data_IF_788135192469
#
_entry.id   IF_788135192469
#
_cell.length_a   1.000
_cell.length_b   1.000
_cell.length_c   1.000
_cell.angle_alpha   90.00
_cell.angle_beta   90.00
_cell.angle_gamma   90.00
#
_symmetry.space_group_name_H-M   'P 1'
#
loop_
_entity.id
_entity.type
_entity.pdbx_description
1 polymer ?
#
# COMPACT_ATOMS: atom_id res chain seq x y z
N UNK A 1 33.75 -20.87 5.99
CA UNK A 1 32.56 -21.85 6.47
C UNK A 1 31.66 -21.47 5.37
N UNK A 2 31.60 -19.85 4.73
CA UNK A 2 30.22 -19.79 3.78
C UNK A 2 30.53 -20.28 2.36
N UNK A 3 31.64 -20.08 2.17
CA UNK A 3 31.96 -20.27 0.80
C UNK A 3 31.62 -22.53 0.35
N UNK A 4 32.40 -22.79 1.42
CA UNK A 4 32.30 -24.35 1.37
C UNK A 4 31.10 -25.18 1.41
N UNK A 5 30.26 -24.12 2.24
CA UNK A 5 28.78 -25.12 3.06
C UNK A 5 27.81 -25.39 1.14
N UNK A 6 27.62 -26.95 1.77
CA UNK A 6 26.77 -27.09 0.16
C UNK A 6 25.46 -27.20 0.90
N UNK A 7 24.74 -27.29 1.72
CA UNK A 7 23.25 -27.36 2.36
C UNK A 7 22.76 -25.58 2.62
N UNK A 8 23.49 -24.80 2.91
CA UNK A 8 23.15 -23.23 3.13
C UNK A 8 22.20 -22.66 2.15
N UNK A 9 21.33 -22.62 2.06
CA UNK A 9 20.57 -21.90 0.82
C UNK A 9 20.08 -20.03 1.30
N UNK A 10 20.08 -19.97 2.55
CA UNK A 10 19.45 -18.65 3.60
C UNK A 10 20.81 -18.28 4.29
N UNK A 11 21.45 -16.87 3.98
CA UNK A 11 22.35 -16.35 5.53
C UNK A 11 21.56 -15.22 5.60
N UNK A 12 21.52 -14.92 7.08
CA UNK A 12 20.86 -13.79 7.50
C UNK A 12 21.69 -13.08 9.23
N UNK A 13 22.62 -12.21 8.14
CA UNK A 13 23.35 -11.08 8.97
C UNK A 13 23.03 -9.34 8.91
N UNK A 14 21.73 -9.65 8.98
CA UNK A 14 21.35 -8.22 9.80
C UNK A 14 21.51 -7.60 10.58
N UNK A 15 21.65 -6.31 11.11
CA UNK A 15 22.47 -6.26 12.70
C UNK A 15 23.36 -6.11 13.00
N UNK A 16 24.67 -6.33 12.10
CA UNK A 16 25.95 -6.95 12.89
C UNK A 16 26.36 -5.80 12.42
N UNK A 17 26.79 -4.59 12.45
CA UNK A 17 28.16 -3.76 12.10
C UNK A 17 28.55 -4.11 11.08
N UNK A 18 28.69 -4.70 9.99
CA UNK A 18 29.72 -5.51 9.03
C UNK A 18 30.02 -4.31 8.42
N UNK A 19 31.28 -4.03 8.15
CA UNK A 19 31.47 -2.83 7.31
C UNK A 19 32.07 -3.41 5.92
N UNK A 20 32.93 -2.54 5.06
CA UNK A 20 33.51 -2.56 3.54
C UNK A 20 34.67 -3.52 3.92
N UNK A 21 34.93 -3.83 4.88
CA UNK A 21 35.92 -4.88 5.35
C UNK A 21 36.15 -6.25 4.62
N UNK A 22 34.76 -7.02 5.00
CA UNK A 22 33.86 -8.05 4.91
C UNK A 22 33.16 -8.18 3.52
N UNK A 23 33.01 -7.19 3.06
CA UNK A 23 32.43 -7.44 1.37
C UNK A 23 33.08 -8.14 0.51
N UNK A 24 35.13 -8.62 0.55
CA UNK A 24 35.55 -9.32 -0.17
C UNK A 24 35.01 -11.13 0.09
N UNK A 25 34.95 -11.46 1.28
CA UNK A 25 34.48 -12.50 1.84
C UNK A 25 33.18 -12.59 1.01
N UNK A 26 31.74 -11.49 1.42
CA UNK A 26 30.39 -12.11 0.64
C UNK A 26 30.65 -12.48 -1.27
N UNK A 27 31.50 -11.54 -1.55
CA UNK A 27 32.05 -11.57 -2.93
C UNK A 27 33.01 -13.12 -3.53
N UNK A 28 33.61 -13.33 -2.50
CA UNK A 28 33.93 -14.76 -2.88
C UNK A 28 32.83 -15.66 -2.66
N UNK A 29 31.81 -15.69 -1.33
CA UNK A 29 30.59 -16.05 -1.65
C UNK A 29 29.65 -16.54 -2.26
N UNK A 30 29.70 -15.58 -2.95
CA UNK A 30 28.58 -14.76 -4.53
C UNK A 30 29.19 -15.58 -5.40
N UNK A 31 30.52 -15.90 -5.84
CA UNK A 31 31.10 -16.42 -6.82
C UNK A 31 31.11 -18.19 -6.55
N UNK A 32 31.26 -18.52 -5.87
CA UNK A 32 31.29 -19.71 -5.78
C UNK A 32 30.38 -20.91 -4.97
N UNK A 33 29.70 -20.43 -3.93
CA UNK A 33 28.40 -20.43 -3.55
C UNK A 33 27.21 -20.39 -4.76
N UNK A 34 26.58 -21.83 -5.36
CA UNK A 34 25.84 -22.25 -6.34
C UNK A 34 24.13 -22.44 -5.45
N UNK A 35 24.81 -22.31 -4.02
CA UNK A 35 23.06 -22.63 -3.92
C UNK A 35 22.80 -21.48 -2.99
N UNK A 36 23.03 -20.77 -2.43
CA UNK A 36 22.76 -19.64 -1.63
C UNK A 36 21.57 -18.94 -2.21
N UNK A 37 20.58 -18.82 -1.98
CA UNK A 37 19.15 -18.29 -2.32
C UNK A 37 18.80 -16.71 -2.04
N UNK A 38 19.34 -16.94 -0.63
CA UNK A 38 18.93 -15.09 0.18
C UNK A 38 20.09 -15.35 0.92
N UNK A 39 20.24 -14.05 1.20
CA UNK A 39 21.52 -13.00 2.01
C UNK A 39 20.46 -11.90 1.79
N UNK A 40 20.28 -11.85 3.50
CA UNK A 40 20.65 -10.81 4.10
C UNK A 40 21.33 -9.90 4.97
N UNK A 41 21.85 -8.79 4.42
CA UNK A 41 22.72 -8.10 5.38
C UNK A 41 22.38 -6.49 5.66
N UNK A 42 21.31 -6.57 5.63
CA UNK A 42 20.66 -4.60 6.01
C UNK A 42 20.98 -4.56 7.20
N UNK A 43 20.91 -3.28 7.78
CA UNK A 43 21.10 -2.66 8.84
C UNK A 43 22.98 -2.83 9.34
N UNK A 44 23.95 -2.75 8.46
CA UNK A 44 25.45 -3.02 8.40
C UNK A 44 25.53 -1.78 8.38
N UNK A 45 26.94 -1.60 8.22
CA UNK A 45 28.65 -0.66 7.89
C UNK A 45 29.12 -0.53 6.60
N UNK A 46 28.37 -1.22 5.48
CA UNK A 46 28.55 -1.04 4.37
C UNK A 46 28.82 0.49 4.03
N UNK A 47 29.82 0.67 3.15
CA UNK A 47 29.92 1.47 2.34
C UNK A 47 29.79 1.74 0.95
N UNK A 48 30.46 2.90 -0.09
CA UNK A 48 30.52 3.02 -1.20
C UNK A 48 31.90 1.68 -1.67
N UNK A 49 32.97 1.84 -0.89
CA UNK A 49 33.29 0.61 -1.19
C UNK A 49 33.21 -1.08 -0.89
N UNK A 50 32.44 -1.23 -0.15
CA UNK A 50 31.63 -2.32 -0.31
C UNK A 50 30.89 -2.00 -1.57
N UNK A 51 30.15 -1.34 -2.12
CA UNK A 51 29.13 -1.53 -2.87
C UNK A 51 29.89 -1.65 -4.35
N UNK A 52 31.72 -0.93 -4.25
CA UNK A 52 32.39 -0.87 -5.68
C UNK A 52 32.39 -2.74 -5.66
N UNK A 53 33.06 -3.23 -4.76
CA UNK A 53 33.40 -4.92 -4.73
C UNK A 53 32.00 -5.85 -4.84
N UNK A 54 30.75 -6.00 -4.37
CA UNK A 54 29.64 -5.82 -4.41
C UNK A 54 29.23 -5.83 -6.10
N UNK A 55 29.53 -4.84 -6.69
CA UNK A 55 28.86 -4.79 -8.05
C UNK A 55 29.18 -6.08 -8.98
N UNK A 56 30.58 -6.25 -10.01
CA UNK A 56 30.98 -7.33 -9.75
C UNK A 56 30.37 -8.95 -9.46
N UNK A 57 30.52 -8.95 -8.02
CA UNK A 57 29.88 -10.42 -7.70
C UNK A 57 28.24 -10.35 -7.58
N UNK A 58 27.37 -9.22 -7.91
CA UNK A 58 26.40 -9.18 -7.73
C UNK A 58 26.24 -9.43 -8.95
N UNK A 59 26.72 -9.07 -10.33
CA UNK A 59 26.10 -8.60 -11.74
C UNK A 59 26.41 -10.21 -12.41
N UNK A 60 27.61 -10.84 -12.05
CA UNK A 60 27.54 -11.97 -12.55
C UNK A 60 26.79 -12.92 -11.71
N UNK A 61 26.46 -12.93 -10.76
CA UNK A 61 25.88 -14.00 -9.92
C UNK A 61 24.37 -14.59 -10.09
N UNK A 62 24.16 -15.65 -10.73
CA UNK A 62 22.76 -16.11 -11.07
C UNK A 62 21.95 -17.16 -10.26
N UNK A 63 22.70 -17.04 -8.88
CA UNK A 63 21.52 -18.33 -7.98
C UNK A 63 20.90 -17.22 -7.02
N UNK A 64 21.61 -16.34 -6.86
CA UNK A 64 21.15 -15.42 -5.32
C UNK A 64 19.56 -14.79 -5.97
N UNK A 65 18.39 -15.28 -5.45
CA UNK A 65 17.24 -14.57 -5.75
C UNK A 65 16.76 -13.65 -4.75
N UNK A 66 17.00 -13.68 -3.61
CA UNK A 66 16.70 -12.41 -2.81
C UNK A 66 18.01 -11.57 -2.12
N UNK A 67 18.14 -10.30 -2.14
CA UNK A 67 19.21 -9.49 -1.26
C UNK A 67 18.87 -8.51 -0.92
N UNK A 68 19.48 -8.32 0.41
CA UNK A 68 18.78 -6.97 1.28
C UNK A 68 20.34 -6.46 1.78
N UNK A 69 20.38 -4.86 1.11
CA UNK A 69 21.30 -4.16 1.98
C UNK A 69 20.46 -2.74 2.18
N UNK A 70 19.52 -2.93 2.35
CA UNK A 70 18.83 -2.00 3.06
C UNK A 70 19.81 -1.60 4.54
N UNK A 71 19.46 -0.15 5.02
CA UNK A 71 20.24 0.55 5.83
C UNK A 71 21.88 0.70 5.82
N UNK A 72 22.28 1.13 4.82
CA UNK A 72 23.47 0.50 4.95
C UNK A 72 24.22 1.98 4.09
N UNK A 73 25.38 2.73 4.27
CA UNK A 73 26.28 3.87 4.01
C UNK A 73 26.62 3.92 2.50
N UNK A 74 25.69 3.41 1.75
CA UNK A 74 26.75 3.31 0.07
C UNK A 74 26.53 4.76 -0.77
N UNK A 75 25.64 6.11 -0.31
CA UNK A 75 26.29 7.09 -0.80
C UNK A 75 25.31 7.62 -2.06
N UNK A 76 25.94 8.17 -2.87
CA UNK A 76 25.57 8.32 -4.34
C UNK A 76 26.33 7.76 -5.14
N UNK A 77 27.82 7.04 -4.71
CA UNK A 77 28.54 6.30 -5.75
C UNK A 77 28.65 5.14 -5.47
N UNK A 78 28.13 4.49 -4.20
CA UNK A 78 27.86 3.48 -4.31
C UNK A 78 26.32 2.82 -4.27
N UNK A 79 24.98 3.28 -4.60
CA UNK A 79 23.96 3.44 -4.80
C UNK A 79 23.83 3.06 -6.58
N UNK A 80 24.68 4.31 -6.99
CA UNK A 80 24.91 3.78 -8.86
C UNK A 80 25.16 2.72 -8.93
N UNK A 81 26.77 1.91 -8.34
CA UNK A 81 27.47 1.11 -8.42
C UNK A 81 26.74 -0.15 -8.31
N UNK A 82 25.42 0.00 -7.34
CA UNK A 82 24.32 -1.11 -7.15
C UNK A 82 23.26 -1.27 -7.89
N UNK A 83 23.04 -0.09 -8.54
CA UNK A 83 22.20 -0.28 -9.43
C UNK A 83 22.48 -0.78 -11.11
N UNK A 84 23.48 -0.57 -11.16
CA UNK A 84 24.64 -0.59 -12.51
C UNK A 84 24.55 -2.38 -12.35
N UNK A 85 24.88 -2.95 -11.15
CA UNK A 85 24.33 -4.39 -10.80
C UNK A 85 23.61 -4.93 -11.37
N UNK A 86 22.54 -4.46 -10.79
CA UNK A 86 21.41 -5.10 -10.82
C UNK A 86 20.76 -4.87 -12.37
N UNK A 87 21.48 -3.68 -13.24
CA UNK A 87 21.20 -3.89 -14.87
C UNK A 87 21.40 -5.06 -15.34
N UNK A 88 22.77 -5.73 -14.88
CA UNK A 88 23.26 -6.64 -15.63
C UNK A 88 22.43 -7.87 -14.79
N UNK A 89 22.15 -7.96 -13.97
CA UNK A 89 22.02 -9.40 -13.19
C UNK A 89 20.89 -9.84 -13.89
N UNK A 90 20.91 -11.51 -14.02
CA UNK A 90 20.17 -12.04 -14.23
C UNK A 90 19.40 -13.21 -13.36
N UNK A 91 19.87 -13.11 -12.51
CA UNK A 91 19.20 -14.12 -11.43
C UNK A 91 18.65 -13.89 -9.83
N UNK A 92 18.39 -12.58 -9.47
CA UNK A 92 17.71 -11.52 -8.29
C UNK A 92 16.34 -11.37 -9.00
N UNK A 93 15.85 -11.82 -7.90
CA UNK A 93 14.34 -11.80 -7.38
C UNK A 93 13.55 -10.92 -6.72
N UNK A 94 14.30 -10.26 -5.59
CA UNK A 94 14.37 -9.64 -4.89
C UNK A 94 15.22 -8.57 -4.10
N UNK A 95 15.51 -7.13 -4.51
CA UNK A 95 16.48 -6.58 -3.98
C UNK A 95 16.07 -5.02 -3.35
N UNK A 96 16.33 -5.59 -1.71
CA UNK A 96 15.91 -4.10 -1.13
C UNK A 96 17.43 -3.32 -1.00
N UNK A 97 17.12 -2.06 -1.06
CA UNK A 97 18.03 -0.96 -1.26
C UNK A 97 17.56 0.14 0.15
N UNK A 98 16.01 -0.22 0.55
CA UNK A 98 15.81 1.52 1.22
C UNK A 98 16.86 1.65 2.51
N UNK A 99 16.44 2.94 2.72
CA UNK A 99 17.40 3.44 3.32
C UNK A 99 19.06 4.03 3.37
N UNK A 100 19.54 3.78 1.94
CA UNK A 100 20.88 2.95 1.29
C UNK A 100 21.67 4.58 1.15
N UNK A 101 20.64 5.71 1.04
CA UNK A 101 21.07 6.93 0.13
C UNK A 101 21.40 6.71 -1.56
N UNK A 102 19.99 6.39 -1.74
CA UNK A 102 20.13 6.49 -3.47
C UNK A 102 20.54 7.53 -4.32
N UNK A 103 19.90 9.20 -3.43
CA UNK A 103 19.90 9.97 -3.96
C UNK A 103 19.02 10.43 -5.23
N UNK A 104 19.27 11.35 -6.41
CA UNK A 104 19.24 11.77 -7.24
C UNK A 104 19.41 11.15 -8.57
N UNK A 105 21.14 10.79 -8.09
CA UNK A 105 21.60 9.79 -9.18
C UNK A 105 21.83 8.59 -9.19
N UNK A 106 21.29 7.80 -8.08
CA UNK A 106 21.13 6.77 -8.11
C UNK A 106 19.90 6.54 -8.10
N UNK A 107 18.91 7.05 -8.05
CA UNK A 107 17.27 6.59 -8.77
C UNK A 107 17.52 6.88 -10.40
N UNK A 108 18.46 7.81 -10.96
CA UNK A 108 18.33 7.87 -12.13
C UNK A 108 19.48 6.54 -13.29
N UNK A 109 20.23 5.83 -11.75
CA UNK A 109 20.89 4.77 -12.08
C UNK A 109 19.81 3.67 -12.24
N UNK A 110 19.54 2.97 -11.16
CA UNK A 110 18.00 2.52 -10.90
C UNK A 110 16.89 2.65 -12.23
N UNK A 111 16.91 3.68 -12.41
CA UNK A 111 15.57 3.58 -13.87
C UNK A 111 16.44 3.17 -15.03
N UNK A 112 17.75 3.44 -15.29
CA UNK A 112 18.37 2.00 -16.42
C UNK A 112 18.31 0.85 -15.83
N UNK A 113 18.64 0.48 -14.82
CA UNK A 113 18.39 -0.48 -14.41
C UNK A 113 16.90 -1.26 -14.44
N UNK A 114 16.00 -0.34 -13.60
CA UNK A 114 14.24 -1.20 -13.90
C UNK A 114 13.84 -0.96 -15.93
N UNK A 115 14.52 -0.29 -16.80
CA UNK A 115 14.61 -0.23 -18.17
C UNK A 115 15.14 -1.49 -18.56
N UNK A 116 16.16 -2.02 -18.15
CA UNK A 116 16.97 -3.26 -19.17
C UNK A 116 16.88 -4.45 -18.19
N UNK A 117 16.84 -4.29 -17.00
CA UNK A 117 16.49 -5.85 -16.33
C UNK A 117 15.22 -6.60 -16.19
N UNK A 118 15.31 -7.93 -16.61
CA UNK A 118 13.90 -8.51 -16.98
C UNK A 118 13.77 -9.76 -15.76
N UNK A 119 14.29 -9.74 -14.78
CA UNK A 119 14.27 -10.95 -13.77
C UNK A 119 13.74 -10.32 -12.00
N UNK A 120 14.09 -9.12 -12.02
CA UNK A 120 14.40 -8.26 -10.56
C UNK A 120 12.43 -8.55 -10.72
N UNK A 121 11.67 -8.57 -9.47
CA UNK A 121 10.16 -9.14 -9.53
C UNK A 121 10.06 -7.60 -8.24
N UNK A 122 10.66 -7.79 -7.36
CA UNK A 122 10.47 -6.46 -6.12
C UNK A 122 11.60 -5.45 -5.59
N UNK A 123 11.35 -4.63 -5.77
CA UNK A 123 12.50 -3.56 -5.44
C UNK A 123 11.93 -2.63 -4.24
N UNK A 124 12.72 -2.51 -3.58
CA UNK A 124 12.22 -1.99 -2.10
C UNK A 124 13.66 -0.19 -2.01
N UNK A 125 13.55 0.97 -2.57
CA UNK A 125 13.82 2.18 -2.62
C UNK A 125 13.49 2.86 -1.63
N UNK A 126 12.66 2.46 -1.09
CA UNK A 126 12.17 3.63 0.38
C UNK A 126 12.88 3.79 1.16
N UNK A 127 12.83 5.57 1.63
CA UNK A 127 13.95 6.61 2.42
C UNK A 127 15.72 6.50 1.62
N UNK A 128 15.29 7.04 0.86
CA UNK A 128 16.43 7.14 -0.14
C UNK A 128 16.72 8.60 -0.70
N UNK A 129 15.86 9.35 -0.16
CA UNK A 129 16.11 10.95 -0.47
C UNK A 129 15.97 11.12 -1.84
N UNK A 130 15.52 10.30 -2.73
CA UNK A 130 14.96 10.80 -3.85
C UNK A 130 14.12 11.32 -4.36
N UNK A 131 14.18 12.65 -4.77
CA UNK A 131 13.58 13.94 -4.85
C UNK A 131 12.74 13.94 -6.19
N UNK A 132 12.26 15.16 -6.48
CA UNK A 132 10.90 15.03 -7.77
C UNK A 132 11.77 14.40 -8.97
N UNK A 133 13.00 14.99 -9.47
CA UNK A 133 13.70 14.53 -10.51
C UNK A 133 13.94 12.92 -10.15
N UNK A 134 14.53 12.44 -9.38
CA UNK A 134 14.64 11.00 -9.42
C UNK A 134 13.08 10.32 -9.27
N UNK A 135 12.03 11.11 -8.54
CA UNK A 135 10.97 10.26 -9.19
C UNK A 135 10.60 10.11 -10.73
N UNK A 136 10.62 11.21 -11.32
CA UNK A 136 10.84 11.12 -12.56
C UNK A 136 11.50 10.65 -13.46
N UNK A 137 12.48 10.33 -12.82
CA UNK A 137 13.54 9.09 -13.51
C UNK A 137 13.38 7.62 -13.45
N UNK A 138 12.46 7.16 -12.49
CA UNK A 138 12.49 6.21 -11.85
C UNK A 138 11.10 5.74 -12.65
N UNK A 139 10.12 6.68 -12.89
CA UNK A 139 8.62 6.70 -13.44
C UNK A 139 9.00 6.48 -14.85
N UNK A 140 10.66 7.02 -15.73
CA UNK A 140 10.82 6.58 -17.58
C UNK A 140 11.27 5.62 -17.19
N UNK A 141 11.99 4.80 -16.10
CA UNK A 141 12.49 3.58 -15.86
C UNK A 141 11.11 2.03 -16.32
N UNK A 142 9.49 2.81 -15.67
CA UNK A 142 8.72 1.90 -15.43
C UNK A 142 8.01 1.74 -16.59
N UNK A 143 7.88 2.65 -17.64
CA UNK A 143 7.34 2.84 -18.56
C UNK A 143 7.45 1.92 -19.72
N UNK A 144 9.24 1.41 -19.18
CA UNK A 144 9.38 -0.03 -20.32
C UNK A 144 9.30 -0.96 -19.83
N UNK A 145 9.40 -1.10 -18.39
CA UNK A 145 9.32 -2.57 -17.38
C UNK A 145 8.28 -3.53 -17.72
N UNK A 146 8.48 -4.46 -17.81
CA UNK A 146 7.21 -5.68 -17.68
C UNK A 146 7.35 -6.65 -16.84
N UNK A 147 8.47 -6.34 -16.09
CA UNK A 147 8.77 -7.93 -15.04
C UNK A 147 8.54 -7.29 -13.46
N UNK A 148 8.64 -5.99 -12.96
CA UNK A 148 8.11 -5.70 -11.67
C UNK A 148 6.93 -5.36 -10.96
N UNK A 149 7.27 -6.51 -10.18
CA UNK A 149 6.02 -6.48 -9.40
C UNK A 149 5.62 -6.02 -8.28
N UNK A 150 6.19 -6.02 -7.44
CA UNK A 150 6.35 -4.57 -6.22
C UNK A 150 7.59 -3.58 -6.57
N UNK A 151 6.81 -2.54 -6.47
CA UNK A 151 7.66 -1.24 -6.09
C UNK A 151 7.49 -0.63 -4.66
N UNK A 152 8.57 -1.04 -3.97
CA UNK A 152 8.56 0.42 -2.80
C UNK A 152 9.41 1.72 -2.86
N UNK A 153 8.47 2.74 -2.53
CA UNK A 153 9.14 3.99 -3.24
C UNK A 153 9.23 5.38 -1.80
N UNK A 154 8.26 4.76 -0.93
CA UNK A 154 7.55 5.21 0.19
C UNK A 154 8.95 6.05 1.06
N UNK A 155 8.14 7.12 1.62
CA UNK A 155 9.44 8.02 2.50
C UNK A 155 10.30 8.77 1.73
N UNK A 156 10.22 8.92 0.58
CA UNK A 156 11.42 9.63 0.00
C UNK A 156 10.42 11.36 -0.38
N UNK A 157 11.69 12.55 -0.45
CA UNK A 157 11.37 13.79 -0.43
C UNK A 157 11.11 14.02 -1.83
N UNK A 158 9.84 13.49 -2.51
CA UNK A 158 8.83 14.03 -3.50
C UNK A 158 7.95 14.42 -3.06
N UNK A 159 7.06 15.11 -3.62
CA UNK A 159 5.65 15.63 -3.18
C UNK A 159 4.53 14.96 -3.95
N UNK A 160 3.39 14.87 -4.02
CA UNK A 160 2.14 14.56 -4.61
C UNK A 160 2.56 14.36 -6.28
N UNK A 161 3.58 15.14 -6.92
CA UNK A 161 3.68 15.18 -8.09
C UNK A 161 4.60 14.18 -9.03
N UNK A 162 5.66 14.32 -7.93
CA UNK A 162 6.29 13.01 -7.89
C UNK A 162 5.86 11.20 -8.10
N UNK A 163 4.73 11.18 -7.15
CA UNK A 163 3.67 10.19 -7.08
C UNK A 163 3.40 10.14 -8.21
N UNK A 164 2.32 10.78 -8.51
CA UNK A 164 1.67 10.95 -9.94
C UNK A 164 2.35 10.71 -11.37
N UNK A 165 3.60 11.26 -11.10
CA UNK A 165 4.57 10.75 -12.77
C UNK A 165 4.78 9.57 -12.65
N UNK A 166 5.06 8.43 -11.34
CA UNK A 166 5.19 7.71 -11.71
C UNK A 166 3.73 6.49 -11.86
N UNK A 167 2.84 7.01 -11.44
CA UNK A 167 1.32 6.41 -11.77
C UNK A 167 1.18 6.71 -13.18
N UNK A 168 1.39 7.54 -13.54
CA UNK A 168 0.92 8.06 -15.06
C UNK A 168 2.12 7.00 -15.82
N UNK A 169 3.23 6.53 -15.26
CA UNK A 169 3.94 6.07 -16.09
C UNK A 169 3.40 4.22 -15.77
N UNK A 170 3.08 3.91 -14.65
CA UNK A 170 2.09 2.59 -14.77
C UNK A 170 1.40 2.61 -15.93
N UNK A 171 -0.03 3.64 -15.46
CA UNK A 171 -0.74 3.92 -16.80
C UNK A 171 -0.75 4.02 -18.65
N UNK A 172 0.69 4.52 -18.33
CA UNK A 172 0.73 4.64 -20.26
C UNK A 172 1.44 3.16 -20.93
N UNK A 173 1.88 2.13 -19.42
CA UNK A 173 2.51 1.29 -19.58
C UNK A 173 1.53 0.00 -19.84
N UNK A 174 1.15 -0.56 -21.00
CA UNK A 174 0.19 -1.34 -21.16
C UNK A 174 0.94 -3.33 -20.71
N UNK A 175 2.34 -2.84 -20.73
CA UNK A 175 2.56 -4.29 -20.52
C UNK A 175 3.05 -4.25 -18.75
N UNK A 176 3.16 -3.58 -18.23
CA UNK A 176 2.84 -3.24 -16.47
C UNK A 176 2.70 -4.22 -16.15
N UNK A 177 3.46 -5.29 -15.25
CA UNK A 177 3.19 -6.41 -14.15
C UNK A 177 2.69 -5.96 -12.42
N UNK A 178 2.84 -4.86 -12.44
CA UNK A 178 2.81 -3.84 -11.01
C UNK A 178 1.38 -4.39 -10.06
N UNK A 179 1.71 -5.48 -8.89
CA UNK A 179 0.71 -5.75 -8.22
C UNK A 179 0.62 -4.97 -6.91
N UNK A 180 1.87 -4.19 -6.58
CA UNK A 180 2.08 -3.43 -5.24
C UNK A 180 3.13 -2.09 -5.79
N UNK A 181 2.61 -1.06 -5.99
CA UNK A 181 3.12 0.85 -5.61
C UNK A 181 2.79 1.08 -4.48
N UNK A 182 3.99 1.15 -3.77
CA UNK A 182 3.90 1.89 -2.14
C UNK A 182 4.65 3.42 -2.27
N UNK A 183 3.66 3.84 -1.94
CA UNK A 183 4.26 5.65 -1.43
C UNK A 183 3.66 5.55 -0.26
N UNK A 184 4.19 4.92 0.72
CA UNK A 184 3.95 5.06 1.96
C UNK A 184 4.74 6.53 2.87
N UNK A 185 3.85 6.78 3.65
CA UNK A 185 4.61 8.95 3.90
C UNK A 185 4.44 9.28 3.08
N UNK A 186 3.58 9.29 1.56
CA UNK A 186 3.67 10.49 1.03
C UNK A 186 1.99 10.67 0.84
N UNK A 187 1.51 11.85 0.76
CA UNK A 187 0.15 12.39 1.18
C UNK A 187 -0.05 12.80 -0.43
N UNK A 188 -1.26 12.70 -1.56
CA UNK A 188 -1.06 12.51 -2.37
C UNK A 188 -2.55 13.58 -2.67
N UNK A 189 -2.49 14.51 -4.38
CA UNK A 189 -3.59 15.05 -4.58
C UNK A 189 -5.26 14.25 -5.10
N UNK A 190 -5.80 15.07 -5.15
CA UNK A 190 -7.29 14.39 -5.71
C UNK A 190 -7.02 13.45 -7.26
N UNK A 191 -6.33 14.69 -8.16
CA UNK A 191 -6.11 13.66 -9.19
C UNK A 191 -5.08 12.71 -9.32
N UNK A 192 -3.83 12.24 -8.39
CA UNK A 192 -3.59 10.87 -8.32
C UNK A 192 -4.54 10.49 -7.96
N UNK A 193 -5.56 10.37 -7.02
CA UNK A 193 -6.34 9.71 -6.03
C UNK A 193 -6.98 8.93 -7.30
N UNK A 194 -8.00 9.76 -8.07
CA UNK A 194 -8.93 10.15 -9.25
C UNK A 194 -7.92 8.83 -10.13
N UNK A 195 -6.67 8.99 -10.89
CA UNK A 195 -6.09 7.95 -11.40
C UNK A 195 -5.66 6.34 -10.95
N UNK A 196 -5.38 6.40 -9.19
CA UNK A 196 -5.31 5.48 -8.66
C UNK A 196 -6.22 4.46 -8.40
N UNK A 197 -7.29 5.09 -8.68
CA UNK A 197 -8.86 4.25 -8.03
C UNK A 197 -8.95 3.46 -9.48
N UNK A 198 -8.84 4.08 -10.76
CA UNK A 198 -9.19 3.30 -12.35
C UNK A 198 -7.97 2.68 -12.38
N UNK A 199 -7.22 2.18 -11.80
CA UNK A 199 -5.70 1.31 -12.43
C UNK A 199 -6.47 0.32 -11.24
N UNK A 200 -6.81 0.79 -10.04
CA UNK A 200 -6.92 -0.71 -9.01
C UNK A 200 -7.58 -1.91 -9.43
N UNK A 201 -9.12 -0.69 -10.42
CA UNK A 201 -10.35 -1.23 -10.80
C UNK A 201 -9.83 -2.10 -11.84
N UNK A 202 -9.45 -1.22 -12.68
CA UNK A 202 -8.38 -2.14 -14.06
C UNK A 202 -7.68 -2.96 -13.98
N UNK A 203 -6.45 -2.94 -13.24
CA UNK A 203 -5.40 -3.68 -13.33
C UNK A 203 -4.97 -4.71 -12.28
N UNK A 204 -5.62 -4.72 -11.29
CA UNK A 204 -5.73 -5.49 -10.05
C UNK A 204 -4.27 -5.23 -9.19
N UNK A 205 -3.90 -3.67 -8.90
CA UNK A 205 -2.31 -2.83 -9.03
C UNK A 205 -3.14 -2.53 -7.48
N UNK A 206 -2.44 -2.76 -5.90
CA UNK A 206 -2.87 -2.01 -5.00
C UNK A 206 -1.46 -0.91 -4.93
N UNK A 207 -2.31 0.34 -4.73
CA UNK A 207 -1.65 1.44 -4.58
C UNK A 207 -1.56 1.60 -2.57
N UNK A 208 -0.13 1.56 -2.52
CA UNK A 208 -0.80 2.24 -1.19
C UNK A 208 -0.11 3.93 -0.80
N UNK A 209 -0.57 4.75 0.34
CA UNK A 209 -0.53 6.01 -0.27
C UNK A 209 -0.80 6.76 1.74
N UNK A 210 -0.63 7.80 1.87
CA UNK A 210 -0.83 8.37 3.31
C UNK A 210 -2.18 9.24 3.18
N UNK A 211 -2.79 8.72 2.09
CA UNK A 211 -4.08 9.52 1.96
C UNK A 211 -3.94 10.86 1.36
N UNK A 212 -4.96 11.50 1.01
CA UNK A 212 -5.63 12.39 0.02
C UNK A 212 -5.31 14.19 0.88
N UNK A 213 -4.61 14.76 -0.05
CA UNK A 213 -4.56 16.58 0.69
C UNK A 213 -5.78 17.05 0.10
N UNK A 214 -6.73 18.07 0.93
CA UNK A 214 -7.16 18.76 0.37
C UNK A 214 -7.07 20.34 -0.25
N UNK A 215 -7.38 20.90 -1.60
CA UNK A 215 -7.10 21.52 -2.62
C UNK A 215 -7.09 22.45 -2.23
N UNK A 216 -6.73 23.10 -1.14
CA UNK A 216 -6.73 24.51 -0.47
C UNK A 216 -5.16 24.57 0.06
N UNK A 217 -4.71 23.51 0.92
CA UNK A 217 -3.91 23.66 1.54
C UNK A 217 -2.21 24.12 1.13
N UNK A 218 -2.18 25.63 1.61
CA UNK A 218 -1.52 26.27 0.97
C UNK A 218 -0.21 26.24 2.42
N UNK A 219 -0.34 25.63 3.22
CA UNK A 219 0.94 25.68 4.64
C UNK A 219 1.33 24.67 5.18
N UNK A 220 2.62 24.28 5.94
CA UNK A 220 2.96 23.41 6.46
C UNK A 220 2.60 22.32 7.30
N UNK A 221 1.38 23.01 8.18
CA UNK A 221 0.54 22.54 8.86
C UNK A 221 -0.29 21.29 8.63
N UNK A 222 -0.43 20.98 7.26
CA UNK A 222 -0.96 20.22 6.19
C UNK A 222 -1.24 19.02 6.48
N UNK A 223 0.02 18.53 6.37
CA UNK A 223 0.91 17.28 7.35
C UNK A 223 0.05 16.51 8.64
N UNK A 224 -0.68 17.78 9.31
CA UNK A 224 -1.29 16.79 10.50
C UNK A 224 -2.80 17.45 10.38
N UNK A 225 -3.43 17.51 9.28
CA UNK A 225 -4.63 17.61 9.01
C UNK A 225 -4.77 16.84 7.45
N UNK A 226 -4.37 16.46 6.74
CA UNK A 226 -4.38 15.76 5.82
C UNK A 226 -5.41 14.50 6.45
N UNK A 227 -6.08 13.61 5.39
CA UNK A 227 -6.65 12.62 6.27
C UNK A 227 -5.21 11.45 5.53
N UNK A 228 -4.97 11.40 6.40
CA UNK A 228 -3.55 10.01 6.93
C UNK A 228 -4.26 8.92 6.53
N UNK A 229 -5.44 8.55 6.39
CA UNK A 229 -6.02 7.72 6.71
C UNK A 229 -7.10 6.88 5.79
N UNK A 230 -7.80 5.94 5.39
CA UNK A 230 -8.78 5.78 5.01
C UNK A 230 -10.00 6.25 4.67
N UNK A 231 -10.00 7.24 3.54
CA UNK A 231 -11.16 8.12 3.52
C UNK A 231 -12.48 7.56 4.18
N UNK A 232 -12.78 6.37 3.50
CA UNK A 232 -14.08 5.71 4.03
C UNK A 232 -14.33 5.16 5.35
N UNK A 233 -12.68 4.58 5.55
CA UNK A 233 -12.99 4.35 7.03
C UNK A 233 -12.83 5.41 7.98
N UNK A 234 -12.24 7.10 8.01
CA UNK A 234 -12.37 8.10 8.45
C UNK A 234 -13.44 8.51 8.47
N UNK A 235 -14.12 8.16 7.25
CA UNK A 235 -15.54 8.83 7.26
C UNK A 235 -16.71 8.21 8.48
N UNK A 236 -16.68 6.54 8.44
CA UNK A 236 -17.41 5.92 9.58
C UNK A 236 -17.14 6.26 10.82
N UNK A 237 -15.88 6.45 10.97
CA UNK A 237 -15.13 6.36 12.32
C UNK A 237 -15.75 8.32 12.85
N UNK A 238 -15.95 9.24 11.88
CA UNK A 238 -16.35 10.36 11.88
C UNK A 238 -17.95 10.45 12.41
N UNK A 239 -18.65 9.62 11.45
CA UNK A 239 -20.02 9.61 11.35
C UNK A 239 -20.35 8.94 12.85
N UNK A 240 -19.64 8.04 13.68
CA UNK A 240 -19.65 7.17 14.59
C UNK A 240 -19.24 8.12 16.12
N UNK A 241 -18.46 8.92 15.53
CA UNK A 241 -18.00 10.46 16.67
C UNK A 241 -18.94 11.20 16.58
N UNK A 242 -19.97 11.61 15.54
CA UNK A 242 -20.96 12.14 15.58
C UNK A 242 -21.99 12.25 16.09
N UNK A 243 -22.12 10.55 16.57
CA UNK A 243 -23.34 9.81 16.87
C UNK A 243 -24.97 9.95 15.50
N UNK A 244 -24.02 10.10 13.83
CA UNK A 244 -24.97 10.22 13.06
C UNK A 244 -24.70 8.29 12.54
N UNK A 245 -26.04 8.05 12.29
CA UNK A 245 -26.42 6.78 11.77
C UNK A 245 -26.28 7.04 10.00
N UNK A 246 -25.19 6.79 8.97
CA UNK A 246 -25.03 6.83 7.61
C UNK A 246 -26.28 5.85 7.15
N UNK A 247 -26.51 4.86 7.82
CA UNK A 247 -27.81 4.32 6.57
C UNK A 247 -29.13 5.00 6.71
N UNK A 248 -29.61 5.78 8.01
CA UNK A 248 -30.67 6.83 8.34
C UNK A 248 -30.69 7.53 6.98
N UNK A 249 -29.44 8.58 7.28
CA UNK A 249 -29.08 9.66 6.47
C UNK A 249 -29.61 9.50 4.63
N UNK A 250 -28.57 8.13 4.65
CA UNK A 250 -28.30 8.22 3.15
C UNK A 250 -29.62 6.82 2.16
N UNK A 251 -30.13 6.18 3.40
CA UNK A 251 -30.93 5.48 2.71
C UNK A 251 -32.14 5.83 1.78
N UNK A 252 -32.82 7.37 2.73
CA UNK A 252 -33.83 7.68 1.85
C UNK A 252 -33.47 8.44 0.84
N UNK A 253 -32.21 8.81 0.20
CA UNK A 253 -31.81 9.22 -1.07
C UNK A 253 -31.60 8.11 -2.28
N UNK A 254 -30.89 6.92 -1.49
CA UNK A 254 -30.07 5.97 -2.64
C UNK A 254 -31.02 5.31 -3.63
N UNK A 255 -30.83 5.08 -4.96
CA UNK A 255 -31.71 4.28 -5.24
C UNK A 255 -31.74 3.13 -5.27
N UNK A 256 -32.47 2.01 -6.21
CA UNK A 256 -32.71 0.63 -5.64
C UNK A 256 -31.35 -0.07 -5.79
N UNK A 257 -30.57 0.76 -5.80
CA UNK A 257 -29.02 -0.15 -5.92
C UNK A 257 -28.20 0.40 -5.21
N UNK A 258 -28.83 1.34 -4.40
CA UNK A 258 -27.93 1.63 -3.21
C UNK A 258 -27.37 3.20 -3.83
N UNK A 259 -26.81 3.57 -5.35
CA UNK A 259 -26.49 4.73 -5.65
C UNK A 259 -27.05 6.13 -5.52
N UNK A 260 -26.32 7.18 -5.53
CA UNK A 260 -26.79 8.87 -5.07
C UNK A 260 -25.70 9.34 -5.84
N UNK A 261 -26.35 10.60 -6.38
CA UNK A 261 -25.65 11.45 -7.38
C UNK A 261 -24.74 12.29 -6.01
N UNK A 262 -23.26 12.58 -6.72
CA UNK A 262 -22.38 13.35 -5.82
C UNK A 262 -22.65 14.75 -5.09
N UNK A 263 -23.30 15.40 -6.04
CA UNK A 263 -24.38 16.47 -5.79
C UNK A 263 -25.09 16.32 -4.63
N UNK A 264 -25.88 15.17 -4.24
CA UNK A 264 -27.20 14.62 -3.22
C UNK A 264 -25.98 14.55 -2.31
N UNK A 265 -25.15 13.42 -2.10
CA UNK A 265 -24.44 12.53 -1.46
C UNK A 265 -23.64 14.15 -0.77
N UNK A 266 -22.77 15.15 -1.42
CA UNK A 266 -22.76 16.43 -0.84
C UNK A 266 -22.96 17.01 0.03
N UNK A 267 -24.43 17.64 -0.22
CA UNK A 267 -25.65 18.16 0.40
C UNK A 267 -25.67 17.83 1.59
N UNK A 268 -26.54 16.18 1.63
CA UNK A 268 -26.99 15.51 2.54
C UNK A 268 -25.65 15.48 3.85
N UNK A 269 -24.41 14.89 3.39
CA UNK A 269 -23.33 15.75 4.25
C UNK A 269 -23.31 16.93 4.56
N UNK A 270 -23.13 17.50 4.06
CA UNK A 270 -23.12 18.65 4.78
C UNK A 270 -24.06 19.54 5.56
N UNK A 271 -25.01 18.56 5.67
CA UNK A 271 -26.59 18.96 6.38
C UNK A 271 -26.35 18.28 7.55
N UNK A 272 -25.29 17.57 8.19
CA UNK A 272 -25.04 16.81 9.32
C UNK A 272 -23.98 17.36 9.99
N UNK A 273 -23.90 16.78 11.19
CA UNK A 273 -22.96 17.37 12.43
C UNK A 273 -21.52 16.21 12.28
N UNK A 274 -21.50 15.84 11.15
CA UNK A 274 -19.96 15.09 10.65
C UNK A 274 -19.11 16.09 10.61
N UNK A 275 -18.03 16.30 11.25
CA UNK A 275 -17.43 17.24 11.25
C UNK A 275 -15.75 16.63 9.84
N UNK A 276 -16.77 17.28 8.92
CA UNK A 276 -15.52 17.06 7.64
C UNK A 276 -15.39 18.16 6.77
N UNK A 277 -14.67 18.53 6.36
CA UNK A 277 -14.95 20.09 5.53
C UNK A 277 -14.98 19.44 4.20
N UNK A 278 -15.24 20.64 3.31
CA UNK A 278 -15.92 20.00 1.72
C UNK A 278 -15.07 19.41 0.88
N UNK A 279 -13.51 19.43 1.22
CA UNK A 279 -12.54 18.80 0.65
C UNK A 279 -12.80 17.10 0.95
N UNK A 280 -12.82 17.19 2.42
CA UNK A 280 -13.53 15.94 2.97
C UNK A 280 -14.25 14.82 2.50
N UNK A 281 -15.28 15.91 2.33
CA UNK A 281 -16.97 15.34 1.55
C UNK A 281 -16.38 14.91 0.29
N UNK A 282 -15.34 15.56 -0.88
CA UNK A 282 -15.21 15.31 -1.96
C UNK A 282 -14.26 13.89 -2.17
N UNK A 283 -13.67 13.65 -1.02
CA UNK A 283 -12.64 12.48 -1.24
C UNK A 283 -13.53 11.14 -1.03
N UNK A 284 -14.42 11.52 0.58
CA UNK A 284 -15.02 10.55 0.70
C UNK A 284 -16.52 9.73 -0.82
N UNK A 285 -16.79 10.95 -0.88
CA UNK A 285 -17.96 10.88 -2.31
C UNK A 285 -17.27 10.26 -3.76
N UNK A 286 -15.79 10.39 -3.72
CA UNK A 286 -15.03 10.01 -4.94
C UNK A 286 -14.49 8.43 -4.80
N UNK A 287 -14.32 8.42 -3.48
CA UNK A 287 -13.81 7.04 -3.61
C UNK A 287 -14.94 6.14 -2.72
N UNK A 288 -15.85 6.27 -2.81
CA UNK A 288 -17.78 5.65 -2.63
C UNK A 288 -17.91 5.71 -4.27
N UNK A 289 -17.40 6.30 -5.34
CA UNK A 289 -18.15 7.01 -6.81
C UNK A 289 -17.57 5.53 -7.62
N UNK A 290 -18.50 5.14 -8.47
CA UNK A 290 -18.39 4.23 -9.45
C UNK A 290 -19.57 4.90 -10.68
N UNK A 291 -18.84 5.14 -11.56
CA UNK A 291 -19.60 5.78 -13.29
C UNK A 291 -20.41 7.34 -12.98
N UNK A 292 -19.71 7.38 -11.70
CA UNK A 292 -20.09 9.28 -12.08
C UNK A 292 -21.20 9.25 -10.49
N UNK A 293 -21.80 7.92 -10.05
CA UNK A 293 -22.47 8.31 -8.98
C UNK A 293 -21.87 7.46 -7.66
N UNK A 294 -22.21 7.66 -5.99
CA UNK A 294 -21.91 7.29 -5.21
C UNK A 294 -22.55 5.74 -4.73
N UNK A 295 -21.53 5.05 -4.38
CA UNK A 295 -21.98 3.88 -3.94
C UNK A 295 -22.14 3.46 -2.64
N UNK A 296 -23.30 4.01 -2.56
CA UNK A 296 -23.04 3.82 -0.59
C UNK A 296 -23.16 2.71 0.17
N UNK A 297 -23.34 1.74 -0.94
CA UNK A 297 -23.06 0.22 -0.05
C UNK A 297 -22.14 -0.38 0.70
N UNK A 298 -20.86 0.30 0.49
CA UNK A 298 -19.66 0.16 1.19
C UNK A 298 -20.20 1.23 2.35
N UNK A 299 -20.98 2.26 2.85
CA UNK A 299 -20.55 2.26 4.18
C UNK A 299 -22.10 1.67 5.02
N UNK A 300 -22.44 1.00 4.27
CA UNK A 300 -23.54 0.13 5.62
C UNK A 300 -23.26 -1.39 5.54
N UNK A 301 -23.14 -1.50 6.73
CA UNK A 301 -22.63 -3.02 7.04
C UNK A 301 -24.14 -3.87 7.02
N UNK A 302 -24.73 -4.08 5.55
CA UNK A 302 -25.43 -4.93 5.06
C UNK A 302 -24.90 -6.57 5.58
N UNK A 303 -25.86 -7.29 6.40
CA UNK A 303 -25.23 -8.65 5.95
C UNK A 303 -25.36 -9.51 4.86
N UNK A 304 -25.10 -10.04 4.68
CA UNK A 304 -25.09 -10.15 3.13
C UNK A 304 -26.26 -11.01 2.57
N UNK A 305 -27.08 -11.41 3.51
CA UNK A 305 -28.17 -12.22 3.52
C UNK A 305 -29.64 -11.63 3.34
N UNK A 306 -29.93 -10.09 2.52
CA UNK A 306 -30.82 -10.18 2.03
C UNK A 306 -31.56 -10.30 0.87
N UNK A 307 -30.89 -11.19 0.19
CA UNK A 307 -31.67 -11.80 -0.80
C UNK A 307 -32.96 -12.44 -0.72
N UNK A 308 -33.84 -12.12 -1.49
CA UNK A 308 -35.03 -12.82 -2.05
C UNK A 308 -36.34 -12.74 -0.74
N UNK A 309 -37.11 -11.24 -0.81
CA UNK A 309 -38.65 -10.99 -0.57
C UNK A 309 -39.01 -10.31 -1.65
N UNK A 310 -38.78 -10.71 -3.09
CA UNK A 310 -40.20 -10.53 -4.02
C UNK A 310 -40.25 -11.66 -4.60
N UNK A 311 -41.35 -12.53 -4.57
CA UNK A 311 -42.48 -12.66 -4.98
C UNK A 311 -43.50 -13.54 -4.60
N UNK A 312 -44.71 -12.89 -4.40
CA UNK A 312 -45.82 -13.19 -4.40
C UNK A 312 -46.91 -12.47 -4.34
N UNK A 313 -47.45 -11.67 -5.54
CA UNK A 313 -48.93 -11.22 -4.94
C UNK A 313 -49.85 -12.09 -5.23
N UNK A 314 -50.92 -12.78 -4.69
CA UNK A 314 -52.25 -12.98 -5.26
C UNK A 314 -52.81 -13.85 -4.32
N UNK A 315 -54.19 -13.07 -3.83
CA UNK A 315 -55.63 -13.45 -3.49
C UNK A 315 -55.62 -14.72 -2.58
N UNK A 316 -56.09 -14.84 -1.66
CA UNK A 316 -58.08 -14.73 -1.27
C UNK A 316 -58.09 -14.68 -0.26
N UNK A 317 -59.12 -14.28 0.62
CA UNK A 317 -59.94 -15.07 1.42
C UNK A 317 -59.98 -14.78 2.79
N UNK A 318 -60.10 -14.01 4.01
CA UNK A 318 -60.98 -14.13 5.13
C UNK A 318 -62.21 -15.04 5.15
N UNK A 319 -62.46 -15.93 6.10
CA UNK A 319 -62.84 -15.33 7.74
C UNK A 319 -62.43 -16.69 8.57
N UNK A 320 -62.76 -15.96 9.58
CA UNK A 320 -63.24 -17.20 11.00
C UNK A 320 -61.71 -16.87 12.10
N UNK A 321 -61.85 -16.31 13.24
CA UNK A 321 -62.40 -16.15 14.57
C UNK A 321 -61.83 -17.52 15.23
N UNK A 322 -61.34 -17.37 16.11
CA UNK A 322 -61.45 -17.95 17.71
C UNK A 322 -59.95 -17.15 18.63
N UNK A 323 -61.17 -17.08 19.47
CA UNK A 323 -60.23 -16.29 21.00
C UNK A 323 -59.83 -17.35 21.83
N UNK A 324 -58.63 -16.93 22.82
CA UNK A 324 -58.26 -17.35 23.76
C UNK A 324 -56.94 -16.23 24.18
N UNK A 325 -56.54 -15.64 25.14
CA UNK A 325 -56.68 -15.43 26.15
C UNK A 325 -55.84 -16.32 27.07
N UNK A 326 -54.38 -16.41 28.06
CA UNK A 326 -53.86 -16.15 28.91
C UNK A 326 -52.65 -15.70 29.19
N UNK A 327 -52.12 -14.66 29.86
CA UNK A 327 -51.92 -14.57 30.93
C UNK A 327 -50.95 -15.07 31.64
N UNK A 328 -50.42 -14.69 32.58
CA UNK A 328 -48.68 -14.75 33.82
C UNK A 328 -47.53 -15.10 32.88
N UNK A 329 -46.59 -13.92 33.56
CA UNK A 329 -46.01 -13.24 34.59
C UNK A 329 -45.17 -14.28 35.40
N UNK A 330 -44.29 -13.82 35.88
CA UNK A 330 -43.51 -14.52 36.79
C UNK A 330 -42.09 -15.24 36.57
N UNK A 331 -41.40 -15.20 37.37
CA UNK A 331 -40.78 -14.01 38.14
C UNK A 331 -39.13 -14.90 38.37
N UNK A 332 -38.03 -13.78 38.47
CA UNK A 332 -36.93 -13.72 39.11
C UNK A 332 -35.83 -14.80 39.78
N UNK A 333 -34.81 -14.98 38.87
CA UNK A 333 -34.02 -15.57 39.59
C UNK A 333 -33.05 -15.34 39.41
N UNK A 334 -32.24 -14.88 40.12
CA UNK A 334 -30.82 -13.56 40.45
C UNK A 334 -29.73 -14.89 41.20
N UNK A 335 -28.50 -15.59 40.75
CA UNK A 335 -27.62 -15.64 41.63
C UNK A 335 -26.33 -14.95 41.16
N UNK A 336 -25.59 -14.15 41.92
CA UNK A 336 -24.45 -13.87 41.91
C UNK A 336 -23.26 -15.01 42.20
N UNK A 337 -21.95 -14.57 41.84
CA UNK A 337 -21.04 -14.85 42.16
C UNK A 337 -19.95 -16.14 41.77
N UNK A 338 -19.02 -16.13 41.49
CA UNK A 338 -17.20 -16.23 41.46
C UNK A 338 -16.49 -16.17 41.04
N UNK A 339 -15.51 -15.32 40.81
CA UNK A 339 -14.35 -15.08 41.37
C UNK A 339 -13.69 -16.22 40.68
N UNK A 340 -12.61 -16.14 40.19
CA UNK A 340 -11.03 -17.26 39.73
C UNK A 340 -10.31 -16.23 38.86
N UNK A 341 -9.63 -15.61 39.72
CA UNK A 341 -8.02 -15.10 39.10
C UNK A 341 -6.98 -16.22 38.86
N UNK A 342 -6.58 -16.20 38.26
CA UNK A 342 -5.29 -17.05 38.10
C UNK A 342 -4.27 -16.44 37.08
N UNK A 343 -3.01 -15.91 37.14
CA UNK A 343 -2.26 -15.41 35.77
C UNK A 343 -0.88 -16.85 35.79
N UNK A 344 0.17 -15.87 35.03
CA UNK A 344 1.32 -17.09 35.21
C UNK A 344 1.06 -18.31 33.71
N UNK A 345 2.32 -17.77 33.07
CA UNK A 345 3.30 -17.19 32.88
C UNK A 345 4.02 -16.86 31.45
#
# INVERSE_FOLDING_TARGET
MLINNRNLYKVDLTGNEIGDGAAPVFCEVLYNNKLLKVLLLGNNSFEDEGARQFNAAISDNTTLEVLDLSWNAFKNRGAILLAEAIQENVGLKSFNMAMAGLGQEGAEAMSRALRENRTLLELDISLNRINMEGAQAIAKGLKDNDTLKVLKIGSNPFDSEGAMVILEAVDVNDSCVLKLLDFSNIMVKMNFAKLQFRLQDERDIKVVNEGVIPEFCRTSSARHTAFRVDPVGTFKANADKAEVDLGEILVPFVDGDYTLDIKDFKTIIKGTRINLTDDQVNIVALRLSQEGRVQCRMLFDIPDDAGDRRNSTSRNETPSSDRSSAERSAKLGATKASLGRVAVK
#
